data_IF_673218897405
#
_entry.id   IF_673218897405
#
_cell.length_a   1.000
_cell.length_b   1.000
_cell.length_c   1.000
_cell.angle_alpha   90.00
_cell.angle_beta   90.00
_cell.angle_gamma   90.00
#
_symmetry.space_group_name_H-M   'P 1'
#
loop_
_entity.id
_entity.type
_entity.pdbx_description
1 polymer ?
#
# COMPACT_ATOMS: atom_id res chain seq x y z
N UNK A 1 31.44 -10.62 -63.24
CA UNK A 1 30.64 -11.84 -64.80
C UNK A 1 29.00 -11.13 -64.62
N UNK A 2 28.18 -9.68 -65.59
CA UNK A 2 28.70 -8.72 -66.12
C UNK A 2 27.82 -8.10 -66.70
N UNK A 3 27.90 -6.80 -66.78
CA UNK A 3 27.44 -5.96 -67.86
C UNK A 3 26.03 -6.05 -67.79
N UNK A 4 25.22 -5.36 -67.38
CA UNK A 4 24.93 -3.14 -68.19
C UNK A 4 24.72 -3.23 -68.95
N UNK A 5 23.49 -2.27 -68.82
CA UNK A 5 23.33 -1.44 -70.09
C UNK A 5 21.85 -1.16 -71.14
N UNK A 6 20.82 -0.23 -70.83
CA UNK A 6 20.35 0.59 -71.08
C UNK A 6 19.56 -0.16 -72.83
N UNK A 7 18.23 0.68 -73.01
CA UNK A 7 17.88 1.54 -74.12
C UNK A 7 16.13 0.90 -74.55
N UNK A 8 15.09 2.37 -74.88
CA UNK A 8 15.14 3.48 -75.21
C UNK A 8 13.93 3.57 -75.58
N UNK A 9 13.33 5.29 -75.22
CA UNK A 9 12.10 5.59 -76.29
C UNK A 9 11.43 5.09 -77.10
N UNK A 10 10.11 5.46 -77.00
CA UNK A 10 9.60 6.36 -78.45
C UNK A 10 7.83 6.99 -77.44
N UNK A 11 7.81 8.03 -77.12
CA UNK A 11 6.62 9.13 -78.41
C UNK A 11 5.63 8.26 -78.91
N UNK A 12 4.47 9.08 -78.59
CA UNK A 12 3.76 9.34 -79.73
C UNK A 12 2.46 10.52 -78.91
N UNK A 13 2.20 11.38 -79.51
CA UNK A 13 1.00 12.86 -79.49
C UNK A 13 -0.30 11.99 -79.17
N UNK A 14 -1.45 12.21 -78.73
CA UNK A 14 -2.75 13.02 -79.23
C UNK A 14 -3.66 13.51 -78.35
N UNK A 15 -3.95 14.71 -78.55
CA UNK A 15 -4.78 15.13 -78.12
C UNK A 15 -6.22 14.95 -79.00
N UNK A 16 -7.32 14.58 -78.25
CA UNK A 16 -8.47 14.71 -78.76
C UNK A 16 -9.19 14.94 -77.34
N UNK A 17 -9.75 16.12 -77.57
CA UNK A 17 -11.03 17.44 -77.12
C UNK A 17 -12.59 16.06 -77.27
N UNK A 18 -13.35 15.86 -76.35
CA UNK A 18 -14.31 15.65 -76.24
C UNK A 18 -14.93 16.50 -75.01
N UNK A 19 -16.41 17.44 -75.49
CA UNK A 19 -16.79 17.49 -74.65
C UNK A 19 -18.15 16.45 -74.12
N UNK A 20 -18.32 17.32 -72.58
CA UNK A 20 -19.85 16.80 -71.82
C UNK A 20 -20.11 15.04 -72.63
N UNK A 21 -20.88 14.45 -70.76
CA UNK A 21 -21.88 14.20 -70.53
C UNK A 21 -21.88 13.97 -69.15
N UNK A 22 -22.67 14.33 -68.11
CA UNK A 22 -22.62 14.11 -66.82
C UNK A 22 -23.17 12.65 -66.15
N UNK A 23 -22.09 11.87 -65.94
CA UNK A 23 -22.99 10.76 -65.13
C UNK A 23 -22.26 10.69 -63.75
N UNK A 24 -23.57 11.02 -62.69
CA UNK A 24 -23.45 11.16 -61.15
C UNK A 24 -22.92 9.62 -60.83
N UNK A 25 -21.38 9.76 -60.56
CA UNK A 25 -20.94 8.56 -59.98
C UNK A 25 -21.07 8.90 -58.67
N UNK A 26 -21.74 8.49 -57.82
CA UNK A 26 -22.02 8.61 -56.00
C UNK A 26 -20.31 7.93 -55.87
N UNK A 27 -19.31 8.63 -55.81
CA UNK A 27 -18.41 8.16 -55.13
C UNK A 27 -18.50 7.66 -53.55
N UNK A 28 -18.60 6.12 -53.15
CA UNK A 28 -18.29 6.23 -52.35
C UNK A 28 -16.83 6.50 -51.91
N UNK A 29 -16.74 7.71 -50.95
CA UNK A 29 -15.52 8.11 -50.81
C UNK A 29 -15.71 7.40 -48.99
N UNK A 30 -14.82 6.32 -48.92
CA UNK A 30 -14.40 5.57 -47.82
C UNK A 30 -13.52 6.55 -46.99
N UNK A 31 -14.17 7.36 -45.99
CA UNK A 31 -13.29 8.04 -45.21
C UNK A 31 -12.50 6.45 -44.62
N UNK A 32 -11.04 6.63 -44.44
CA UNK A 32 -10.46 5.91 -44.24
C UNK A 32 -10.07 7.51 -42.60
N UNK A 33 -10.95 6.49 -41.71
CA UNK A 33 -10.66 7.03 -39.87
C UNK A 33 -9.37 7.13 -40.17
N UNK A 34 -8.79 7.88 -40.31
CA UNK A 34 -7.38 8.32 -39.61
C UNK A 34 -7.63 7.64 -37.80
N UNK A 35 -7.62 7.05 -37.34
CA UNK A 35 -7.72 6.70 -35.97
C UNK A 35 -6.44 7.35 -35.52
N UNK A 36 -6.30 8.23 -34.46
CA UNK A 36 -5.74 8.76 -33.94
C UNK A 36 -4.52 7.99 -33.61
N UNK A 37 -3.38 8.39 -33.82
CA UNK A 37 -2.28 7.37 -33.39
C UNK A 37 -1.76 7.44 -32.06
N UNK A 38 -2.39 8.60 -31.33
CA UNK A 38 -2.09 8.91 -29.80
C UNK A 38 -3.50 8.64 -28.89
N UNK A 39 -4.15 7.75 -28.54
CA UNK A 39 -4.84 8.28 -27.04
C UNK A 39 -3.81 9.14 -26.26
N UNK A 40 -4.68 10.01 -25.47
CA UNK A 40 -3.69 11.14 -24.89
C UNK A 40 -3.83 10.48 -23.28
N UNK A 41 -2.53 10.80 -23.28
CA UNK A 41 -1.97 10.53 -22.00
C UNK A 41 -3.23 10.76 -20.73
N UNK A 42 -3.09 9.54 -20.11
CA UNK A 42 -4.04 9.80 -18.59
C UNK A 42 -3.73 10.81 -17.83
N UNK A 43 -5.06 11.55 -18.10
CA UNK A 43 -4.80 12.92 -16.98
C UNK A 43 -5.22 12.75 -15.47
N UNK A 44 -4.35 12.84 -14.32
CA UNK A 44 -4.27 12.59 -12.87
C UNK A 44 -4.99 14.02 -12.18
N UNK A 45 -5.02 15.41 -13.42
CA UNK A 45 -5.52 16.31 -12.85
C UNK A 45 -7.04 16.29 -11.69
N UNK A 46 -8.03 15.48 -11.95
CA UNK A 46 -8.98 15.50 -10.77
C UNK A 46 -8.52 14.83 -9.43
N UNK A 47 -7.43 13.59 -9.35
CA UNK A 47 -7.04 13.10 -8.19
C UNK A 47 -5.72 14.56 -7.76
N UNK A 48 -5.08 15.49 -8.24
CA UNK A 48 -4.02 16.35 -7.71
C UNK A 48 -5.30 17.65 -6.98
N UNK A 49 -5.93 17.34 -7.77
CA UNK A 49 -6.72 18.61 -7.27
C UNK A 49 -7.80 18.24 -6.02
N UNK A 50 -8.09 16.90 -5.70
CA UNK A 50 -8.54 16.34 -4.39
C UNK A 50 -7.76 16.40 -3.84
N UNK A 51 -6.53 16.42 -3.89
CA UNK A 51 -5.25 16.25 -3.11
C UNK A 51 -5.32 17.91 -2.53
N UNK A 52 -5.06 19.29 -3.21
CA UNK A 52 -5.00 20.25 -3.61
C UNK A 52 -6.32 20.73 -2.05
N UNK A 53 -7.47 20.08 -2.52
CA UNK A 53 -9.02 21.18 -1.82
C UNK A 53 -8.49 20.60 -0.35
N UNK A 54 -8.25 19.05 0.45
CA UNK A 54 -7.91 18.59 1.50
C UNK A 54 -7.07 19.02 2.09
N UNK A 55 -5.68 19.91 1.23
CA UNK A 55 -4.93 20.72 2.15
C UNK A 55 -5.62 21.96 2.16
N UNK A 56 -6.18 22.67 1.37
CA UNK A 56 -6.46 24.51 1.36
C UNK A 56 -7.91 24.30 2.89
N UNK A 57 -8.28 22.88 2.79
CA UNK A 57 -9.82 22.53 4.12
C UNK A 57 -9.25 22.11 5.19
N UNK A 58 -7.56 21.50 5.22
CA UNK A 58 -7.17 21.68 6.66
C UNK A 58 -7.16 19.97 7.02
N UNK A 59 -7.22 18.88 5.98
CA UNK A 59 -7.29 17.69 6.12
C UNK A 59 -6.09 17.17 5.95
N UNK A 60 -4.98 17.57 5.92
CA UNK A 60 -3.96 17.25 5.87
C UNK A 60 -2.94 18.49 5.79
N UNK A 61 -1.90 18.47 5.91
CA UNK A 61 -0.64 19.77 5.39
C UNK A 61 -0.25 19.49 4.17
N UNK A 62 0.14 18.34 3.93
CA UNK A 62 0.41 18.39 2.54
C UNK A 62 0.71 16.85 2.26
N UNK A 63 0.66 15.79 1.01
CA UNK A 63 0.77 14.71 0.55
C UNK A 63 1.55 14.49 -0.60
N UNK A 64 2.25 13.34 -0.45
CA UNK A 64 2.67 12.43 -1.68
C UNK A 64 1.90 11.50 -2.62
N UNK A 65 1.33 11.98 -3.66
CA UNK A 65 0.60 10.88 -4.46
C UNK A 65 1.69 10.27 -5.26
N UNK A 66 1.75 8.82 -5.38
CA UNK A 66 2.53 8.53 -6.60
C UNK A 66 1.12 6.97 -7.40
N UNK A 67 1.48 6.52 -8.44
CA UNK A 67 0.49 5.66 -9.29
C UNK A 67 1.37 4.71 -9.75
N UNK A 68 1.27 3.78 -9.85
CA UNK A 68 1.84 3.02 -10.44
C UNK A 68 0.55 2.39 -11.51
N UNK A 69 1.61 1.85 -12.60
CA UNK A 69 1.05 0.40 -13.76
C UNK A 69 1.53 0.08 -14.60
N UNK A 70 1.52 -1.43 -15.24
CA UNK A 70 2.42 -2.08 -15.60
C UNK A 70 4.11 -2.18 -15.61
N UNK A 71 4.56 -1.64 -13.96
CA UNK A 71 5.59 -2.04 -14.14
C UNK A 71 5.81 -0.65 -13.63
N UNK A 72 5.59 0.90 -13.78
CA UNK A 72 6.11 1.88 -13.92
C UNK A 72 5.20 2.96 -13.47
N UNK A 73 5.60 4.25 -12.86
CA UNK A 73 4.99 5.15 -11.98
C UNK A 73 4.69 6.12 -12.83
N UNK A 74 3.26 5.87 -13.28
CA UNK A 74 3.01 6.72 -13.97
C UNK A 74 2.21 7.94 -13.80
N UNK A 75 1.93 8.40 -12.70
CA UNK A 75 1.42 9.39 -11.84
C UNK A 75 2.66 10.12 -10.83
N UNK A 76 3.31 11.06 -10.75
CA UNK A 76 4.06 11.47 -9.42
C UNK A 76 4.11 12.84 -9.30
N UNK A 77 3.26 12.90 -7.91
CA UNK A 77 3.18 14.39 -7.71
C UNK A 77 3.28 14.58 -5.94
N UNK A 78 3.64 15.82 -5.92
CA UNK A 78 4.22 16.47 -4.30
C UNK A 78 3.22 17.41 -4.14
N UNK A 79 2.78 17.71 -2.87
CA UNK A 79 1.67 18.95 -2.49
C UNK A 79 2.35 19.34 -1.11
N UNK A 80 1.62 20.85 -0.80
CA UNK A 80 1.93 21.08 0.36
C UNK A 80 3.06 21.34 1.13
N UNK A 81 3.44 21.00 2.53
CA UNK A 81 3.92 21.16 3.48
C UNK A 81 4.21 19.74 4.31
N UNK A 82 5.35 19.10 4.27
CA UNK A 82 5.40 18.35 5.66
C UNK A 82 5.69 18.84 7.12
N UNK A 83 5.79 19.96 7.17
CA UNK A 83 5.57 20.30 8.97
C UNK A 83 5.08 21.92 8.50
N UNK A 84 4.06 22.49 9.35
CA UNK A 84 3.55 23.85 9.24
C UNK A 84 4.27 24.60 10.39
N UNK A 85 4.85 23.86 11.65
CA UNK A 85 5.28 23.84 12.94
C UNK A 85 6.62 23.00 13.43
N UNK A 86 7.62 23.19 14.27
CA UNK A 86 7.79 25.01 14.76
C UNK A 86 8.77 25.35 13.60
N UNK A 87 8.69 25.04 12.52
CA UNK A 87 9.03 25.63 11.18
C UNK A 87 8.46 25.01 9.92
N UNK A 88 8.19 25.79 8.78
CA UNK A 88 7.53 25.52 7.50
C UNK A 88 8.35 25.20 7.22
N UNK A 89 8.23 23.41 6.68
CA UNK A 89 9.14 22.74 5.26
C UNK A 89 7.90 22.34 4.12
N UNK A 90 8.73 22.86 2.81
CA UNK A 90 7.91 22.13 2.01
C UNK A 90 7.78 20.81 1.78
N UNK A 91 6.78 19.90 1.07
CA UNK A 91 6.59 18.59 1.48
C UNK A 91 7.87 18.08 0.35
N UNK A 92 8.38 17.17 0.11
CA UNK A 92 9.44 17.12 -1.21
C UNK A 92 9.33 15.22 -1.44
N UNK A 93 9.21 14.74 -2.65
CA UNK A 93 9.29 13.52 -3.15
C UNK A 93 10.28 12.61 -2.39
N UNK A 94 11.30 12.95 -1.42
CA UNK A 94 11.83 11.88 -0.81
C UNK A 94 11.36 12.24 0.48
N UNK A 95 10.57 13.04 1.11
CA UNK A 95 9.99 12.76 2.40
C UNK A 95 9.75 11.57 2.68
N UNK A 96 9.98 11.33 3.96
CA UNK A 96 10.02 9.89 4.91
C UNK A 96 8.36 9.82 5.67
N UNK A 97 7.72 9.32 5.54
CA UNK A 97 6.16 9.06 6.20
C UNK A 97 6.80 7.58 7.48
N UNK A 98 5.66 8.49 8.70
CA UNK A 98 5.62 7.27 9.39
C UNK A 98 4.57 6.45 8.98
N UNK A 99 4.56 5.18 8.76
CA UNK A 99 3.46 4.40 7.87
C UNK A 99 2.17 3.89 8.90
N UNK A 100 2.42 3.72 9.89
CA UNK A 100 1.55 3.57 10.95
C UNK A 100 1.36 2.11 11.03
N UNK A 101 -0.19 2.14 10.80
CA UNK A 101 -1.03 0.89 10.38
C UNK A 101 -0.93 -0.32 8.76
N UNK A 102 0.11 0.53 8.06
CA UNK A 102 0.39 -0.42 7.03
C UNK A 102 1.94 -1.19 7.28
N UNK A 103 2.45 -0.99 8.42
CA UNK A 103 3.39 -2.07 8.78
C UNK A 103 2.80 -2.60 9.24
N UNK A 104 1.69 -3.36 9.06
CA UNK A 104 1.11 -4.98 9.35
C UNK A 104 1.14 -5.44 7.80
N UNK A 105 1.03 -5.28 6.85
CA UNK A 105 0.66 -6.23 5.87
C UNK A 105 2.28 -6.17 5.03
N UNK A 106 2.84 -4.81 5.29
CA UNK A 106 4.44 -4.81 4.68
C UNK A 106 5.32 -5.27 5.30
N UNK A 107 5.11 -5.58 6.75
CA UNK A 107 6.47 -5.83 7.11
C UNK A 107 5.85 -7.38 7.73
N UNK A 108 5.07 -7.33 8.83
CA UNK A 108 4.91 -8.26 9.93
C UNK A 108 4.17 -8.93 9.32
N UNK A 109 2.64 -9.12 8.43
CA UNK A 109 2.55 -10.52 8.13
C UNK A 109 3.16 -10.91 7.10
N UNK A 110 4.45 -10.19 5.73
CA UNK A 110 5.01 -10.69 5.01
C UNK A 110 6.31 -11.41 5.60
N UNK A 111 6.56 -11.10 6.77
CA UNK A 111 7.51 -11.85 7.85
C UNK A 111 6.96 -13.25 8.09
N UNK A 112 5.93 -13.34 8.77
CA UNK A 112 4.59 -14.33 9.01
C UNK A 112 5.02 -15.13 7.53
N UNK A 113 4.39 -14.89 6.50
CA UNK A 113 4.23 -15.79 5.52
C UNK A 113 5.60 -16.08 4.64
N UNK A 114 6.97 -15.29 4.95
CA UNK A 114 8.13 -16.01 5.32
C UNK A 114 8.76 -17.28 5.80
N UNK A 115 8.24 -17.24 7.03
CA UNK A 115 8.05 -17.97 7.94
C UNK A 115 7.54 -19.39 7.51
N UNK A 116 6.06 -19.23 7.12
CA UNK A 116 5.53 -20.20 6.38
C UNK A 116 5.81 -20.96 5.35
N UNK A 117 7.10 -19.88 4.56
CA UNK A 117 6.92 -20.83 2.98
C UNK A 117 8.42 -21.80 3.97
N UNK A 118 9.08 -21.14 4.89
CA UNK A 118 10.37 -21.86 5.45
C UNK A 118 9.64 -23.25 6.40
N UNK A 119 8.39 -23.82 5.78
CA UNK A 119 7.96 -24.69 6.96
C UNK A 119 7.98 -24.39 8.40
N UNK A 120 8.29 -23.37 8.73
CA UNK A 120 8.35 -22.71 10.23
C UNK A 120 7.01 -22.32 11.40
N UNK A 121 6.04 -22.03 10.06
CA UNK A 121 4.83 -21.23 10.83
C UNK A 121 3.65 -22.20 10.34
N UNK A 122 2.75 -22.71 10.37
CA UNK A 122 1.52 -23.03 9.80
C UNK A 122 0.28 -21.80 9.94
N UNK A 123 -0.57 -21.31 9.18
CA UNK A 123 -1.59 -20.46 9.54
C UNK A 123 -2.60 -20.99 10.13
N UNK A 124 -2.85 -22.17 9.95
CA UNK A 124 -4.22 -23.03 10.49
C UNK A 124 -3.71 -23.61 12.19
N UNK A 125 -2.62 -23.14 12.29
CA UNK A 125 -1.91 -23.69 13.80
C UNK A 125 -2.56 -22.40 14.63
N UNK A 126 -2.64 -22.66 16.24
CA UNK A 126 -3.08 -21.92 17.26
C UNK A 126 -1.87 -21.20 17.42
N UNK A 127 -1.90 -19.97 17.72
CA UNK A 127 -0.65 -19.01 18.22
C UNK A 127 0.07 -19.59 19.34
N UNK A 128 -0.75 -20.40 20.37
CA UNK A 128 -0.30 -20.58 21.65
C UNK A 128 0.67 -22.10 21.23
N UNK A 129 0.46 -22.66 20.22
CA UNK A 129 1.54 -23.65 19.72
C UNK A 129 2.89 -23.42 19.47
N UNK A 130 3.24 -22.37 19.31
CA UNK A 130 4.53 -21.20 19.24
C UNK A 130 5.20 -20.22 20.49
N UNK A 131 3.56 -19.54 21.10
CA UNK A 131 3.89 -19.12 22.00
C UNK A 131 2.89 -19.71 23.49
N UNK A 132 3.57 -20.53 24.02
CA UNK A 132 2.27 -20.82 24.91
C UNK A 132 1.30 -20.04 26.13
N UNK A 133 2.12 -19.16 26.51
CA UNK A 133 1.57 -18.23 27.40
C UNK A 133 0.36 -17.26 26.98
N UNK A 134 0.03 -17.31 25.36
CA UNK A 134 -0.97 -16.73 24.94
C UNK A 134 -2.37 -17.53 25.07
N UNK A 135 -1.94 -18.85 25.15
CA UNK A 135 -3.52 -19.70 25.40
C UNK A 135 -4.25 -19.40 26.70
N UNK A 136 -4.17 -18.44 27.88
CA UNK A 136 -4.60 -17.94 28.76
C UNK A 136 -5.67 -17.46 27.86
N UNK A 137 -6.62 -16.78 29.05
CA UNK A 137 -8.39 -16.43 28.59
C UNK A 137 -8.80 -16.37 27.54
N UNK A 138 -8.95 -17.24 27.54
CA UNK A 138 -9.87 -18.03 26.20
C UNK A 138 -8.90 -17.69 24.85
N UNK A 139 -7.88 -17.93 24.72
CA UNK A 139 -7.40 -17.54 23.20
C UNK A 139 -6.06 -19.01 23.02
N UNK A 140 -6.44 -19.97 23.54
CA UNK A 140 -6.11 -21.10 23.16
C UNK A 140 -6.27 -21.69 21.71
N UNK A 141 -7.56 -21.72 21.46
CA UNK A 141 -8.08 -21.52 19.63
C UNK A 141 -7.57 -21.13 18.44
N UNK A 142 -6.80 -19.26 19.15
CA UNK A 142 -6.84 -18.47 18.18
C UNK A 142 -5.84 -18.49 17.23
N UNK A 143 -5.96 -19.34 15.82
CA UNK A 143 -5.08 -19.68 14.62
C UNK A 143 -4.16 -17.97 14.25
N UNK A 144 -3.46 -18.66 13.33
CA UNK A 144 -2.34 -16.79 13.04
C UNK A 144 -3.14 -16.72 12.20
N UNK A 145 -4.00 -17.28 11.38
CA UNK A 145 -4.83 -16.78 10.29
C UNK A 145 -6.06 -16.00 10.79
N UNK A 146 -6.56 -16.21 12.38
CA UNK A 146 -7.25 -15.74 12.84
C UNK A 146 -6.61 -14.24 12.84
N UNK A 147 -5.39 -14.05 13.68
CA UNK A 147 -4.62 -13.03 13.77
C UNK A 147 -4.47 -12.00 12.49
N UNK A 148 -4.02 -12.73 11.42
CA UNK A 148 -3.90 -12.24 10.15
C UNK A 148 -4.79 -11.50 9.60
N UNK A 149 -5.97 -11.74 9.82
CA UNK A 149 -7.23 -11.11 9.28
C UNK A 149 -8.26 -10.95 10.25
N UNK A 150 -8.00 -10.47 11.20
CA UNK A 150 -8.54 -9.72 12.49
C UNK A 150 -10.35 -10.43 12.69
N UNK A 151 -9.79 -11.87 12.75
CA UNK A 151 -10.91 -12.75 13.45
C UNK A 151 -10.58 -13.37 14.63
N UNK A 152 -9.90 -12.82 15.27
CA UNK A 152 -9.15 -13.20 16.76
C UNK A 152 -10.19 -13.11 17.10
N UNK A 153 -11.11 -12.09 17.58
CA UNK A 153 -12.25 -12.15 18.87
C UNK A 153 -11.41 -10.49 19.91
N UNK A 154 -9.92 -10.51 19.61
CA UNK A 154 -9.51 -10.01 20.52
C UNK A 154 -9.72 -8.29 20.77
N UNK A 155 -9.92 -7.18 21.43
CA UNK A 155 -10.15 -6.01 21.11
C UNK A 155 -9.10 -5.09 21.10
N UNK A 156 -9.38 -3.78 19.90
CA UNK A 156 -8.73 -2.99 19.34
C UNK A 156 -7.45 -2.94 19.39
N UNK A 157 -7.26 -2.43 20.41
CA UNK A 157 -5.77 -1.93 21.51
C UNK A 157 -5.88 -2.65 22.42
N UNK A 158 -4.17 -2.59 22.93
CA UNK A 158 -3.92 -2.20 24.21
C UNK A 158 -4.42 -1.45 25.21
N UNK A 159 -4.79 -1.49 26.64
CA UNK A 159 -5.27 -0.35 27.43
C UNK A 159 -3.68 0.37 27.75
N UNK A 160 -4.27 1.64 27.50
CA UNK A 160 -3.11 3.10 28.10
C UNK A 160 -3.20 4.01 29.11
N UNK A 161 -4.57 3.64 29.43
CA UNK A 161 -5.35 4.00 30.88
C UNK A 161 -4.17 4.20 31.82
N UNK A 162 -3.33 2.89 32.10
CA UNK A 162 -2.30 3.45 32.90
C UNK A 162 -0.75 3.21 32.25
N UNK A 163 0.31 3.76 32.56
CA UNK A 163 1.35 4.06 32.59
C UNK A 163 2.19 2.35 32.52
N UNK A 164 2.76 1.85 31.35
CA UNK A 164 3.29 1.05 31.35
C UNK A 164 4.81 1.43 29.78
N UNK A 165 5.88 0.63 30.31
CA UNK A 165 6.62 0.75 29.11
C UNK A 165 7.47 -0.68 29.35
N UNK A 166 8.02 -1.13 27.87
CA UNK A 166 8.66 -2.24 27.27
C UNK A 166 7.98 -3.23 27.10
N UNK A 167 8.99 -4.32 26.79
CA UNK A 167 8.28 -5.37 25.40
C UNK A 167 7.72 -6.65 26.32
N UNK A 168 8.16 -6.41 27.76
CA UNK A 168 7.93 -7.06 28.48
C UNK A 168 6.35 -6.93 28.80
N UNK A 169 6.29 -5.97 29.25
CA UNK A 169 4.97 -5.42 30.05
C UNK A 169 3.73 -5.43 28.49
N UNK A 170 4.35 -5.06 27.59
CA UNK A 170 3.10 -5.37 26.29
C UNK A 170 2.88 -6.86 26.30
N UNK A 171 3.86 -7.93 25.91
CA UNK A 171 3.79 -9.27 25.87
C UNK A 171 2.65 -9.98 27.32
N UNK A 172 2.71 -9.11 28.35
CA UNK A 172 2.06 -9.36 30.11
C UNK A 172 0.36 -8.71 29.14
N UNK A 173 0.67 -7.55 28.34
CA UNK A 173 -1.06 -6.90 28.38
C UNK A 173 -1.58 -8.38 27.09
N UNK A 174 -1.11 -8.19 25.94
CA UNK A 174 -1.10 -9.45 25.34
C UNK A 174 -1.74 -10.84 26.01
N UNK A 175 -1.15 -11.50 26.53
CA UNK A 175 -1.82 -12.49 27.19
C UNK A 175 -2.55 -12.32 28.12
N UNK A 176 -2.87 -11.01 28.98
CA UNK A 176 -3.76 -10.86 29.69
C UNK A 176 -5.14 -10.19 28.96
N UNK A 177 -5.17 -10.26 27.63
CA UNK A 177 -6.37 -9.65 26.78
C UNK A 177 -7.25 -10.97 26.50
N UNK A 178 -8.64 -10.35 26.85
CA UNK A 178 -9.89 -11.59 26.61
C UNK A 178 -10.41 -11.11 25.51
N UNK A 179 -10.80 -12.13 24.27
CA UNK A 179 -11.79 -11.57 23.32
C UNK A 179 -12.55 -11.28 23.97
N UNK A 180 -13.22 -10.36 23.11
CA UNK A 180 -14.47 -9.57 22.90
C UNK A 180 -15.95 -9.89 22.27
N UNK A 181 -15.43 -10.84 22.05
CA UNK A 181 -16.10 -12.00 20.72
C UNK A 181 -15.45 -13.21 20.64
N UNK A 182 -16.02 -14.70 20.18
CA UNK A 182 -16.00 -15.64 19.96
C UNK A 182 -14.84 -15.64 18.89
N UNK A 183 -13.91 -16.52 18.42
CA UNK A 183 -12.79 -16.52 17.48
C UNK A 183 -13.34 -17.13 16.24
N UNK A 184 -13.24 -16.43 15.27
CA UNK A 184 -13.67 -16.83 14.27
C UNK A 184 -15.00 -15.98 13.62
N UNK A 185 -15.63 -15.85 14.64
CA UNK A 185 -16.87 -15.18 14.39
C UNK A 185 -17.25 -13.44 13.89
N UNK A 186 -16.62 -12.58 14.70
CA UNK A 186 -16.49 -11.27 13.79
C UNK A 186 -15.06 -10.63 13.99
N UNK A 187 -15.03 -9.87 12.92
CA UNK A 187 -14.55 -9.06 12.20
C UNK A 187 -14.03 -7.94 13.37
N UNK A 188 -13.08 -7.56 13.85
CA UNK A 188 -12.42 -6.58 14.87
C UNK A 188 -10.98 -6.52 14.31
N UNK A 189 -11.23 -5.11 13.80
CA UNK A 189 -9.64 -4.26 13.52
C UNK A 189 -8.89 -4.31 14.92
N UNK A 190 -8.19 -5.13 15.04
CA UNK A 190 -7.18 -5.55 16.23
C UNK A 190 -5.47 -5.14 16.88
N UNK A 191 -4.93 -4.57 16.74
CA UNK A 191 -3.61 -3.77 17.15
C UNK A 191 -3.19 -5.18 17.71
N UNK A 192 -3.63 -5.91 18.85
CA UNK A 192 -3.07 -6.42 19.62
C UNK A 192 -2.58 -8.02 18.91
N UNK A 193 -3.71 -8.43 17.50
CA UNK A 193 -3.48 -9.38 17.09
C UNK A 193 -1.85 -9.16 15.95
N UNK A 194 -1.77 -7.86 15.60
CA UNK A 194 -0.29 -7.75 14.99
C UNK A 194 0.95 -7.47 16.22
N UNK A 195 0.72 -7.10 17.26
CA UNK A 195 1.85 -7.10 18.53
C UNK A 195 1.76 -8.23 18.46
N UNK A 196 1.06 -9.49 18.98
CA UNK A 196 1.19 -10.81 18.52
C UNK A 196 1.65 -11.71 17.48
N UNK A 197 1.39 -11.09 16.39
CA UNK A 197 2.35 -11.66 15.58
C UNK A 197 3.69 -10.89 15.50
N UNK A 198 4.00 -9.57 15.90
CA UNK A 198 5.53 -8.99 15.85
C UNK A 198 6.43 -10.13 16.95
N UNK A 199 5.65 -10.14 17.92
CA UNK A 199 6.66 -11.36 19.08
C UNK A 199 6.90 -12.75 18.60
N UNK A 200 5.74 -13.50 17.42
CA UNK A 200 5.90 -14.73 17.02
C UNK A 200 7.15 -14.66 16.06
N UNK A 201 7.01 -13.35 15.50
CA UNK A 201 8.06 -13.21 14.48
C UNK A 201 9.51 -13.32 14.80
N UNK A 202 9.73 -12.74 16.16
CA UNK A 202 11.07 -12.48 16.95
C UNK A 202 11.34 -13.75 17.38
N UNK A 203 10.61 -14.32 18.17
CA UNK A 203 10.64 -15.44 18.92
C UNK A 203 11.01 -17.08 18.24
N UNK A 204 10.82 -16.94 16.73
CA UNK A 204 10.69 -18.27 16.05
C UNK A 204 11.95 -17.97 15.48
N UNK A 205 12.65 -16.50 14.92
CA UNK A 205 13.28 -15.96 13.83
C UNK A 205 14.66 -16.13 14.73
N UNK A 206 14.49 -15.39 16.03
CA UNK A 206 15.62 -15.22 16.78
C UNK A 206 16.21 -13.77 16.75
N UNK A 207 15.04 -12.97 16.35
CA UNK A 207 15.82 -11.39 15.76
C UNK A 207 14.95 -10.86 16.11
N UNK A 208 15.16 -9.13 16.22
CA UNK A 208 13.67 -8.14 16.37
C UNK A 208 13.48 -8.32 14.98
N UNK A 209 12.10 -7.50 15.07
CA UNK A 209 11.66 -7.18 14.40
C UNK A 209 11.87 -6.40 12.96
N UNK A 210 12.50 -5.04 13.67
CA UNK A 210 13.32 -4.49 12.93
C UNK A 210 14.47 -4.86 11.79
N UNK A 211 15.28 -6.23 12.55
CA UNK A 211 16.50 -6.77 11.78
C UNK A 211 15.83 -7.18 10.81
N UNK A 212 14.96 -8.20 11.11
CA UNK A 212 14.48 -9.25 10.19
C UNK A 212 13.76 -8.25 9.07
N UNK A 213 13.06 -7.27 9.77
CA UNK A 213 12.29 -6.74 8.55
C UNK A 213 13.62 -6.18 7.01
N UNK A 214 14.76 -5.32 7.98
CA UNK A 214 15.86 -5.06 7.35
C UNK A 214 16.50 -5.71 6.42
N UNK A 215 16.21 -7.48 6.89
CA UNK A 215 17.43 -7.92 6.41
C UNK A 215 16.11 -9.20 5.36
N UNK A 216 15.73 -9.33 5.81
CA UNK A 216 14.15 -10.43 4.90
C UNK A 216 13.41 -9.57 3.77
N UNK A 217 13.08 -8.26 4.05
CA UNK A 217 12.21 -7.40 3.45
C UNK A 217 12.53 -6.18 2.64
N UNK A 218 13.59 -5.72 3.19
CA UNK A 218 13.41 -4.65 2.58
C UNK A 218 15.16 -4.24 2.06
N UNK A 219 15.96 -4.87 2.59
CA UNK A 219 17.05 -5.15 1.67
C UNK A 219 17.32 -5.91 0.30
N UNK A 220 16.39 -7.22 0.31
CA UNK A 220 16.09 -7.83 -1.06
C UNK A 220 15.02 -7.10 -1.90
N UNK A 221 14.20 -6.24 -1.54
CA UNK A 221 13.31 -5.59 -1.85
C UNK A 221 13.98 -4.25 -2.93
N UNK A 222 15.14 -3.88 -1.93
CA UNK A 222 16.09 -2.88 -2.38
C UNK A 222 15.01 -1.19 -1.73
N UNK A 223 14.31 -1.32 -1.08
CA UNK A 223 13.84 -0.47 -0.42
C UNK A 223 14.82 0.22 0.49
N UNK A 224 15.65 1.63 0.19
CA UNK A 224 16.46 1.73 0.95
C UNK A 224 16.57 3.08 1.88
N UNK A 225 15.35 3.79 1.27
CA UNK A 225 14.58 4.61 2.01
C UNK A 225 13.30 4.48 3.83
N UNK A 226 13.51 2.85 3.63
CA UNK A 226 12.68 2.26 4.55
C UNK A 226 13.36 1.66 6.05
N UNK A 227 12.77 2.21 6.77
CA UNK A 227 13.28 1.33 8.26
C UNK A 227 12.69 1.37 9.72
N UNK A 228 12.43 0.78 10.38
CA UNK A 228 11.60 1.21 11.75
C UNK A 228 13.43 2.07 12.45
N UNK A 229 12.89 2.80 13.55
CA UNK A 229 13.30 3.65 14.18
C UNK A 229 14.89 4.68 12.93
N UNK A 230 13.96 5.28 12.58
CA UNK A 230 14.92 5.81 11.56
C UNK A 230 16.24 6.88 12.27
N UNK A 231 17.44 6.32 11.69
CA UNK A 231 18.27 7.70 12.11
C UNK A 231 18.41 8.85 12.07
N UNK A 232 19.29 9.47 12.76
CA UNK A 232 19.41 11.00 12.19
C UNK A 232 19.41 12.27 11.11
N UNK A 233 20.15 10.90 10.39
CA UNK A 233 20.52 11.55 8.71
C UNK A 233 19.07 11.26 7.98
N UNK A 234 18.08 10.60 8.12
CA UNK A 234 16.49 10.17 7.60
C UNK A 234 16.04 11.09 8.71
N UNK A 235 16.09 11.17 10.10
CA UNK A 235 14.91 12.53 10.78
C UNK A 235 15.19 13.38 10.05
N UNK A 236 15.67 14.18 9.24
CA UNK A 236 15.77 15.19 8.82
C UNK A 236 14.61 15.22 7.44
N UNK A 237 14.50 14.21 7.04
CA UNK A 237 13.46 13.95 5.89
C UNK A 237 12.52 13.83 6.73
N UNK A 238 11.76 13.38 7.55
CA UNK A 238 10.53 12.77 8.39
C UNK A 238 10.09 13.98 8.21
N UNK A 239 8.58 13.65 7.58
CA UNK A 239 7.32 14.33 8.03
C UNK A 239 6.87 14.16 9.16
N UNK A 240 7.11 15.34 10.56
CA UNK A 240 6.10 15.06 12.07
C UNK A 240 5.06 14.53 11.65
N UNK A 241 4.64 13.93 12.94
CA UNK A 241 3.56 13.73 13.03
C UNK A 241 2.53 14.72 14.17
N UNK A 242 2.76 14.71 15.62
CA UNK A 242 1.81 15.50 16.45
C UNK A 242 2.91 15.71 17.66
N UNK A 243 2.53 16.85 18.07
CA UNK A 243 3.25 16.72 19.37
C UNK A 243 2.70 16.01 20.60
N UNK A 244 3.40 15.49 21.10
CA UNK A 244 3.18 14.31 22.52
C UNK A 244 2.43 14.88 23.74
N UNK A 245 2.47 14.05 24.45
CA UNK A 245 1.48 14.79 25.82
C UNK A 245 2.96 15.30 26.84
N UNK A 246 3.91 15.44 26.14
CA UNK A 246 4.88 16.12 27.12
C UNK A 246 5.19 17.50 26.13
N UNK A 247 4.73 17.70 25.09
CA UNK A 247 4.92 19.09 24.05
C UNK A 247 6.07 18.55 23.00
N UNK A 248 6.50 17.67 23.16
CA UNK A 248 7.64 16.95 22.38
C UNK A 248 7.37 17.08 20.47
N UNK A 249 7.32 17.76 19.72
CA UNK A 249 7.16 17.23 18.33
C UNK A 249 7.89 15.70 17.84
N UNK A 250 6.63 14.85 17.33
CA UNK A 250 7.01 13.71 17.21
C UNK A 250 7.31 13.38 15.75
N UNK A 251 8.89 13.42 15.59
CA UNK A 251 9.73 13.49 14.26
C UNK A 251 10.78 12.39 14.35
N UNK A 252 10.34 11.41 13.42
CA UNK A 252 11.57 10.06 13.04
C UNK A 252 11.25 9.24 14.68
N UNK A 253 10.17 9.57 15.22
CA UNK A 253 9.64 8.33 16.40
C UNK A 253 8.13 8.51 15.98
N UNK A 254 7.80 7.00 16.17
CA UNK A 254 6.49 6.16 15.75
C UNK A 254 5.27 6.67 16.86
N UNK A 255 4.53 7.24 15.79
CA UNK A 255 3.06 8.18 16.41
C UNK A 255 2.69 7.53 17.28
N UNK A 256 2.34 5.86 16.97
CA UNK A 256 1.59 5.12 17.66
C UNK A 256 1.92 4.79 19.23
N UNK A 257 1.17 5.28 20.33
CA UNK A 257 1.70 5.61 21.35
C UNK A 257 2.07 3.81 22.08
N UNK A 258 1.49 2.81 21.64
CA UNK A 258 1.97 1.14 22.17
C UNK A 258 2.90 1.03 21.40
N UNK A 259 3.29 1.52 20.15
CA UNK A 259 4.57 1.37 19.82
C UNK A 259 5.67 1.95 20.76
N UNK A 260 5.64 3.11 20.85
CA UNK A 260 6.61 3.89 21.41
C UNK A 260 6.67 3.61 22.74
N UNK A 261 5.35 2.81 23.66
CA UNK A 261 5.63 2.19 25.00
C UNK A 261 6.79 0.68 24.74
N UNK A 262 6.93 0.46 24.10
CA UNK A 262 7.46 -1.00 23.42
C UNK A 262 9.26 -0.69 22.76
N UNK A 263 9.15 0.68 23.05
CA UNK A 263 10.39 0.86 22.37
C UNK A 263 10.92 1.72 21.01
N UNK A 264 9.79 1.87 20.29
CA UNK A 264 9.81 2.60 19.03
C UNK A 264 9.60 1.24 18.03
N UNK A 265 8.78 0.93 18.08
CA UNK A 265 8.02 -0.33 17.10
C UNK A 265 7.40 -1.65 17.86
N UNK A 266 6.87 -2.06 16.88
CA UNK A 266 5.87 -3.05 17.28
C UNK A 266 5.15 -3.59 15.75
N UNK A 267 4.34 -5.15 15.71
CA UNK A 267 4.11 -5.93 14.57
C UNK A 267 3.05 -4.98 14.19
N UNK A 268 2.39 -4.17 14.49
CA UNK A 268 1.08 -3.17 13.57
C UNK A 268 2.18 -2.17 13.97
N UNK A 269 2.64 -1.63 13.86
CA UNK A 269 2.85 -0.22 13.46
C UNK A 269 4.76 0.21 13.92
N UNK A 270 5.43 1.59 13.12
CA UNK A 270 6.99 1.38 13.91
C UNK A 270 7.80 2.09 12.32
N UNK A 271 7.02 1.25 11.04
CA UNK A 271 7.20 1.32 9.39
C UNK A 271 7.33 2.98 9.08
N UNK A 272 8.78 2.85 9.06
CA UNK A 272 8.62 4.33 8.01
C UNK A 272 9.38 4.33 7.04
N UNK A 273 8.98 5.21 5.28
CA UNK A 273 8.82 4.65 4.27
C UNK A 273 8.75 5.95 3.18
N UNK A 274 9.66 5.95 2.19
CA UNK A 274 9.11 6.72 1.05
C UNK A 274 8.13 6.57 -0.02
N UNK A 275 7.58 7.57 -0.66
CA UNK A 275 6.88 6.89 -1.82
C UNK A 275 7.59 6.27 -2.98
N UNK A 276 8.42 6.44 -3.13
CA UNK A 276 9.49 5.84 -3.94
C UNK A 276 9.86 3.57 -3.69
N UNK A 277 9.77 3.62 -1.69
CA UNK A 277 10.02 2.55 -2.03
C UNK A 277 8.55 1.83 -1.40
N UNK A 278 7.38 2.67 -1.45
CA UNK A 278 6.42 2.27 -1.53
C UNK A 278 5.74 1.40 -2.79
N UNK A 279 6.07 2.07 -3.85
CA UNK A 279 6.09 1.65 -5.16
C UNK A 279 7.00 0.56 -5.99
N UNK A 280 7.89 0.41 -5.23
CA UNK A 280 8.91 -0.74 -5.52
C UNK A 280 8.07 -1.77 -4.89
N UNK A 281 8.17 -1.49 -3.19
CA UNK A 281 7.59 -2.81 -2.99
C UNK A 281 5.79 -3.27 -3.83
N UNK A 282 5.13 -2.35 -4.23
CA UNK A 282 4.02 -2.52 -4.93
C UNK A 282 4.42 -3.17 -6.36
N UNK A 283 5.17 -2.21 -7.03
CA UNK A 283 5.92 -3.34 -8.40
C UNK A 283 5.69 -4.59 -8.57
N UNK A 284 7.20 -4.69 -7.10
CA UNK A 284 7.40 -6.15 -6.92
C UNK A 284 6.49 -7.13 -6.63
N UNK A 285 5.08 -6.71 -5.78
CA UNK A 285 4.16 -7.58 -5.57
C UNK A 285 3.21 -8.03 -6.82
N UNK A 286 3.31 -7.20 -7.57
CA UNK A 286 2.18 -7.07 -8.89
C UNK A 286 2.79 -7.76 -9.70
N UNK A 287 4.09 -7.72 -9.87
CA UNK A 287 5.42 -8.57 -11.06
C UNK A 287 5.49 -10.16 -10.35
N UNK A 288 4.93 -10.02 -9.01
CA UNK A 288 5.57 -11.74 -8.53
C UNK A 288 3.93 -12.66 -9.00
N UNK A 289 2.95 -11.61 -8.23
CA UNK A 289 1.58 -12.09 -8.60
C UNK A 289 1.17 -12.11 -9.63
N UNK A 290 1.84 -11.59 -10.83
CA UNK A 290 1.26 -12.24 -12.37
C UNK A 290 2.54 -13.35 -12.77
N UNK A 291 3.53 -13.32 -12.13
CA UNK A 291 4.07 -14.48 -12.28
C UNK A 291 5.62 -13.91 -13.35
N UNK A 292 5.81 -12.76 -13.43
CA UNK A 292 6.68 -11.75 -13.64
C UNK A 292 7.80 -12.02 -12.98
N UNK A 293 9.05 -11.99 -13.45
CA UNK A 293 10.67 -11.53 -12.71
C UNK A 293 10.24 -10.65 -11.74
N UNK A 294 10.62 -10.81 -10.44
CA UNK A 294 10.17 -10.16 -9.23
C UNK A 294 11.12 -10.14 -8.35
N UNK A 295 11.55 -9.19 -7.44
CA UNK A 295 12.59 -9.13 -6.27
C UNK A 295 11.23 -9.62 -4.78
N UNK A 296 10.01 -9.77 -5.03
CA UNK A 296 9.37 -9.71 -3.85
C UNK A 296 9.37 -10.88 -3.24
N UNK A 297 9.79 -11.04 -1.94
CA UNK A 297 10.49 -11.90 -1.19
C UNK A 297 9.23 -13.12 -0.76
N UNK A 298 8.50 -13.51 -1.68
CA UNK A 298 7.66 -14.68 -1.45
C UNK A 298 7.31 -15.43 -2.86
N UNK A 299 7.62 -16.42 -2.76
CA UNK A 299 6.69 -17.41 -3.77
C UNK A 299 5.65 -16.98 -4.83
N UNK A 300 5.44 -16.96 -5.34
CA UNK A 300 4.29 -16.87 -5.88
C UNK A 300 2.55 -17.27 -5.68
N UNK A 301 2.42 -18.73 -5.24
CA UNK A 301 1.74 -18.83 -4.68
C UNK A 301 1.15 -18.73 -3.29
N UNK A 302 2.67 -18.23 -2.34
CA UNK A 302 1.97 -17.64 -0.89
C UNK A 302 1.79 -16.57 -0.85
N UNK A 303 2.36 -15.56 -2.26
CA UNK A 303 1.95 -14.41 -2.11
C UNK A 303 0.60 -14.12 -2.51
N UNK A 304 -0.23 -15.22 -3.73
CA UNK A 304 -1.59 -15.34 -4.02
C UNK A 304 -2.23 -15.29 -2.75
N UNK A 305 -1.90 -16.43 -1.70
CA UNK A 305 -2.61 -16.75 -0.57
C UNK A 305 -2.67 -15.79 0.14
N UNK A 306 -1.45 -14.85 0.78
CA UNK A 306 -1.55 -13.42 1.65
C UNK A 306 -2.67 -12.49 1.05
N UNK A 307 -2.94 -12.44 -0.31
CA UNK A 307 -3.61 -11.17 -1.42
C UNK A 307 -4.47 -11.68 -1.40
N UNK A 308 -5.51 -12.92 -1.25
CA UNK A 308 -7.02 -13.57 -1.62
C UNK A 308 -7.50 -13.57 -0.37
N UNK A 309 -8.97 -13.31 -0.13
CA UNK A 309 -9.76 -14.00 0.77
C UNK A 309 -9.25 -15.05 1.70
N UNK A 310 -8.67 -14.90 3.10
CA UNK A 310 -8.47 -15.85 3.67
C UNK A 310 -9.64 -15.57 4.91
N UNK A 311 -10.44 -15.14 5.54
CA UNK A 311 -11.10 -14.92 6.66
C UNK A 311 -11.69 -15.99 6.49
N UNK A 312 -12.86 -16.58 7.69
CA UNK A 312 -13.27 -17.64 8.06
C UNK A 312 -14.86 -17.98 6.64
N UNK A 313 -15.28 -18.61 6.34
CA UNK A 313 -16.27 -19.48 5.90
C UNK A 313 -17.13 -17.93 5.85
N UNK A 314 -18.25 -17.76 5.23
CA UNK A 314 -19.65 -17.19 5.03
C UNK A 314 -19.39 -15.75 6.04
N UNK A 315 -18.47 -15.28 5.91
CA UNK A 315 -18.28 -14.15 6.92
C UNK A 315 -17.71 -12.71 5.50
N UNK A 316 -19.04 -11.88 5.67
CA UNK A 316 -19.07 -10.63 4.94
C UNK A 316 -17.56 -9.87 4.99
N UNK A 317 -16.88 -9.42 5.47
CA UNK A 317 -15.72 -8.63 5.60
C UNK A 317 -14.25 -9.57 5.24
N UNK A 318 -14.09 -9.25 4.15
CA UNK A 318 -13.12 -10.03 3.54
C UNK A 318 -11.93 -9.58 3.58
N UNK A 319 -10.61 -10.28 4.14
CA UNK A 319 -8.93 -9.85 4.15
C UNK A 319 -8.29 -10.94 3.62
N UNK A 320 -7.05 -10.75 3.18
CA UNK A 320 -6.05 -11.04 3.03
C UNK A 320 -5.12 -11.27 4.73
N UNK A 321 -3.87 -12.04 4.32
CA UNK A 321 -3.23 -12.06 5.40
C UNK A 321 -2.69 -10.80 5.89
N UNK A 322 -2.86 -9.76 6.65
CA UNK A 322 -2.52 -8.80 6.84
C UNK A 322 -3.47 -7.59 5.99
N UNK A 323 -3.74 -7.55 4.86
CA UNK A 323 -4.40 -6.58 3.61
C UNK A 323 -5.79 -6.42 3.66
N UNK A 324 -6.55 -5.87 3.17
CA UNK A 324 -7.90 -5.27 3.77
C UNK A 324 -8.42 -5.56 2.14
N UNK A 325 -9.44 -6.10 1.92
CA UNK A 325 -9.90 -6.46 0.61
C UNK A 325 -11.78 -6.05 0.35
N UNK A 326 -12.40 -5.99 1.12
CA UNK A 326 -13.86 -5.90 1.49
C UNK A 326 -14.47 -5.63 2.48
N UNK A 327 -13.70 -4.87 3.57
CA UNK A 327 -13.79 -4.32 4.62
C UNK A 327 -14.72 -3.15 4.74
N UNK A 328 -15.64 -2.95 5.73
CA UNK A 328 -15.85 -1.72 6.26
C UNK A 328 -15.43 -0.36 6.13
N UNK A 329 -13.60 -0.81 6.60
CA UNK A 329 -12.49 0.32 6.29
C UNK A 329 -11.65 0.64 4.96
N UNK A 330 -12.45 -0.46 4.02
CA UNK A 330 -11.97 -0.78 2.61
C UNK A 330 -12.01 0.81 1.55
N UNK A 331 -12.60 1.53 2.32
CA UNK A 331 -13.08 2.74 1.63
C UNK A 331 -12.14 3.13 0.57
N UNK A 332 -10.46 3.40 1.01
CA UNK A 332 -9.57 3.54 0.60
C UNK A 332 -9.86 2.85 -0.92
N UNK A 333 -10.21 2.26 -1.61
CA UNK A 333 -10.45 1.29 -2.37
C UNK A 333 -11.08 2.33 -3.78
N UNK A 334 -11.85 3.31 -2.99
CA UNK A 334 -12.61 4.05 -3.91
C UNK A 334 -13.74 3.21 -4.73
N UNK A 335 -14.53 3.86 -6.11
CA UNK A 335 -15.62 2.98 -6.41
C UNK A 335 -15.34 2.35 -7.41
N UNK A 336 -13.72 2.24 -7.73
CA UNK A 336 -13.65 2.21 -9.12
C UNK A 336 -12.36 0.40 -9.45
N UNK A 337 -11.54 0.44 -8.43
CA UNK A 337 -11.26 -0.45 -8.60
C UNK A 337 -11.39 -1.81 -8.16
N UNK A 338 -11.08 -2.95 -8.88
CA UNK A 338 -11.60 -3.95 -9.14
C UNK A 338 -11.96 -4.61 -7.71
N UNK A 339 -12.74 -5.60 -7.67
CA UNK A 339 -13.28 -6.71 -6.38
C UNK A 339 -12.25 -7.31 -5.92
N UNK A 340 -11.13 -7.38 -6.69
CA UNK A 340 -9.87 -8.56 -6.40
C UNK A 340 -8.78 -7.11 -5.62
N UNK A 341 -9.01 -6.08 -5.73
CA UNK A 341 -7.82 -5.22 -5.51
C UNK A 341 -8.16 -5.25 -4.15
N UNK A 342 -6.74 -4.90 -3.31
CA UNK A 342 -6.53 -4.46 -2.07
C UNK A 342 -5.68 -4.19 -1.34
N UNK A 343 -6.03 -3.74 0.08
CA UNK A 343 -4.94 -2.68 0.63
C UNK A 343 -5.08 -2.23 1.86
N UNK A 344 -4.31 -1.30 2.04
CA UNK A 344 -4.68 -0.72 3.73
C UNK A 344 -4.15 0.73 4.17
N UNK A 345 -4.17 0.92 5.13
CA UNK A 345 -4.76 2.30 5.71
C UNK A 345 -3.81 3.25 6.61
N UNK A 346 -2.70 3.93 6.63
CA UNK A 346 -2.04 3.84 8.37
C UNK A 346 -2.62 5.14 8.59
N UNK A 347 -2.81 5.37 10.01
CA UNK A 347 -3.21 6.10 10.66
C UNK A 347 -3.11 7.76 10.48
N UNK A 348 -1.52 7.74 10.79
CA UNK A 348 -1.01 9.29 10.44
C UNK A 348 -1.46 9.91 8.64
N UNK A 349 -2.18 9.01 7.61
CA UNK A 349 -2.54 9.31 6.62
C UNK A 349 -1.84 8.94 5.22
N UNK A 350 -0.96 7.78 5.70
CA UNK A 350 -0.77 6.98 4.47
C UNK A 350 -1.52 5.78 4.21
N UNK A 351 -1.46 5.36 2.85
CA UNK A 351 -2.16 4.46 2.43
C UNK A 351 -1.43 3.53 1.53
N UNK A 352 -1.91 2.84 0.92
CA UNK A 352 -1.42 1.98 -0.66
C UNK A 352 -2.63 0.92 -0.89
N UNK A 353 -3.22 0.93 -1.79
CA UNK A 353 -4.02 0.39 -2.42
C UNK A 353 -3.54 -0.10 -4.10
N UNK A 354 -4.05 -1.68 -4.25
CA UNK A 354 -3.11 -2.73 -5.27
C UNK A 354 -4.85 -3.11 -5.87
N UNK A 355 -4.76 -3.31 -7.38
CA UNK A 355 -4.85 -3.56 -7.86
C UNK A 355 -4.97 -4.69 -9.14
N UNK A 356 -4.30 -5.87 -8.79
CA UNK A 356 -3.76 -6.66 -9.80
C UNK A 356 -4.51 -7.07 -11.07
N UNK A 357 -5.93 -7.04 -11.01
CA UNK A 357 -6.54 -7.22 -12.16
C UNK A 357 -6.25 -6.07 -13.36
N UNK A 358 -5.84 -4.86 -12.51
CA UNK A 358 -5.47 -3.34 -13.82
C UNK A 358 -4.37 -3.33 -13.94
N UNK A 359 -3.45 -4.45 -13.04
CA UNK A 359 -2.10 -4.17 -13.32
C UNK A 359 -0.99 -2.94 -12.40
N UNK A 360 -2.21 -2.38 -11.68
CA UNK A 360 -2.18 -0.77 -10.87
C UNK A 360 -1.82 -0.79 -9.73
N UNK A 361 -1.50 -0.02 -9.20
CA UNK A 361 -1.53 0.70 -8.01
C UNK A 361 -1.85 1.95 -7.57
N UNK A 362 -2.69 2.85 -5.76
CA UNK A 362 -2.22 3.84 -5.94
C UNK A 362 -1.56 4.33 -4.20
N UNK A 363 -0.69 4.97 -3.80
CA UNK A 363 -0.53 5.58 -2.81
C UNK A 363 -0.42 6.70 -2.48
N UNK A 364 -0.91 7.04 -1.30
CA UNK A 364 -0.82 8.57 -0.65
C UNK A 364 -0.39 8.20 0.45
N UNK A 365 0.55 9.03 0.41
CA UNK A 365 1.32 9.92 1.76
C UNK A 365 1.41 11.11 2.38
N UNK A 366 0.60 10.99 3.57
CA UNK A 366 0.58 11.95 4.08
C UNK A 366 0.99 12.24 5.37
N UNK A 367 1.29 13.14 6.53
CA UNK A 367 0.70 13.05 7.72
C UNK A 367 -0.20 14.09 8.71
N UNK A 368 -1.44 13.78 8.34
CA UNK A 368 -2.66 14.10 8.51
C UNK A 368 -3.00 14.21 9.97
N UNK A 369 -2.31 13.93 10.90
CA UNK A 369 -1.99 14.16 12.65
C UNK A 369 -1.51 15.57 12.73
N UNK A 370 -0.50 15.91 11.99
CA UNK A 370 0.43 17.11 12.12
C UNK A 370 -0.33 18.50 12.24
N UNK A 371 -0.46 19.20 12.74
CA UNK A 371 0.09 19.13 13.93
C UNK A 371 -0.22 18.63 15.60
N UNK A 372 -1.37 18.43 15.45
CA UNK A 372 -1.96 18.64 17.24
C UNK A 372 -2.86 17.54 16.89
N UNK A 373 -3.20 16.47 16.18
CA UNK A 373 -3.85 14.94 15.84
C UNK A 373 -4.85 15.07 15.26
N UNK A 374 -5.20 16.26 14.36
CA UNK A 374 -6.48 16.54 14.15
C UNK A 374 -6.29 16.27 12.28
N UNK A 375 -7.29 16.68 11.53
CA UNK A 375 -7.25 16.28 9.98
C UNK A 375 -8.17 14.77 9.71
N UNK A 376 -8.54 14.56 8.40
CA UNK A 376 -9.05 13.74 8.29
C UNK A 376 -9.25 13.54 6.86
N UNK A 377 -8.28 11.88 6.28
CA UNK A 377 -8.30 11.47 5.17
C UNK A 377 -8.89 10.45 4.48
N UNK A 378 -10.21 10.24 5.16
CA UNK A 378 -10.84 9.22 5.00
C UNK A 378 -11.80 9.29 3.22
N UNK A 379 -12.45 10.33 3.23
CA UNK A 379 -12.76 11.22 2.13
C UNK A 379 -11.19 10.90 0.80
N UNK A 380 -10.38 11.75 1.40
CA UNK A 380 -9.42 12.12 0.43
C UNK A 380 -8.61 10.79 -0.52
N UNK A 381 -8.56 10.10 0.67
CA UNK A 381 -8.23 8.63 -0.36
C UNK A 381 -8.84 7.50 -1.11
N UNK A 382 -10.40 7.65 -0.72
CA UNK A 382 -11.73 7.59 -1.29
C UNK A 382 -11.34 8.34 -3.06
N UNK A 383 -11.57 9.30 -2.51
CA UNK A 383 -11.96 10.38 -3.82
C UNK A 383 -10.82 9.95 -4.90
N UNK A 384 -9.33 10.36 -4.02
CA UNK A 384 -8.14 10.04 -4.85
C UNK A 384 -8.15 8.76 -5.48
N UNK A 385 -8.43 7.41 -4.91
CA UNK A 385 -8.72 6.09 -5.92
C UNK A 385 -9.25 5.79 -6.95
N UNK A 386 -10.49 6.75 -6.57
CA UNK A 386 -11.67 7.19 -8.06
C UNK A 386 -11.60 7.84 -8.97
N UNK A 387 -10.48 8.89 -8.73
CA UNK A 387 -10.27 9.77 -9.62
C UNK A 387 -9.22 8.92 -10.38
N UNK A 388 -7.93 8.17 -9.72
CA UNK A 388 -6.74 7.70 -10.36
C UNK A 388 -7.54 6.64 -11.12
N UNK A 389 -8.56 5.49 -11.02
CA UNK A 389 -8.95 4.73 -11.40
C UNK A 389 -9.55 4.98 -12.55
N UNK A 390 -10.41 6.12 -12.52
CA UNK A 390 -11.27 6.85 -13.92
C UNK A 390 -9.95 7.44 -14.89
N UNK A 391 -8.78 7.84 -14.36
CA UNK A 391 -7.58 7.95 -15.19
C UNK A 391 -7.07 7.18 -15.95
N UNK A 392 -7.00 5.94 -16.02
CA UNK A 392 -6.33 4.71 -15.75
C UNK A 392 -7.72 4.24 -16.42
N UNK A 393 -8.91 4.42 -16.79
CA UNK A 393 -10.31 3.84 -17.99
C UNK A 393 -10.09 2.81 -16.88
N UNK A 394 -10.35 2.50 -15.67
CA UNK A 394 -11.14 1.19 -14.79
C UNK A 394 -12.55 1.13 -14.64
#
# INVERSE_FOLDING_TARGET
>A
MERAVNQERRLALRTVGLLTSGALLAGCVSRVRETPLFAPEPSFAAADAAVRDAIATGACPGAVLAVGRSGRIVHSAVFGRRAVTPVAELMTWDTVFDMASLTKPMITALAVMQLVEQGRLDVDQPLARYLPDFAANRKAAITLRLLLTHYSGLPPDLALDRPWSGRAQAWRRVVAATPIHPPGETFVYSDINFIALGFLVERISGRTLPDYAATHILTPLGMKDSAFLPGASTRARVAPTQFDEHGVMLRGVVHDPTARRMGGYAGHAGLFSTATDVATYATALLDRRAGRDSRFPLARATLLMMTTPQQPAGRAEQRGFGWDISSHYATARGERFSQESFGHTGFTGTSLWVDPKNDCFVTLLTNRVHPDGHGGVVRLRKDVATAVARALSI
#
